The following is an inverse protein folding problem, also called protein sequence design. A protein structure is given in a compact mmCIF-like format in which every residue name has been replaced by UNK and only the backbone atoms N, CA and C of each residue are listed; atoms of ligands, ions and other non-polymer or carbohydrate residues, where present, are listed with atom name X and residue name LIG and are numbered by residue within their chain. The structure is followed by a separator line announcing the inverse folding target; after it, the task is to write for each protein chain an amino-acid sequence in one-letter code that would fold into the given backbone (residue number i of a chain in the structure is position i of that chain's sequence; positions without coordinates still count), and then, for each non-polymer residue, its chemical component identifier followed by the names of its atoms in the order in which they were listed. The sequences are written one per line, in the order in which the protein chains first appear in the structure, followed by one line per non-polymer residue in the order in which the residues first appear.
data_IF_982303194031
#
_entry.id   IF_982303194031
#
_cell.length_a   1.000
_cell.length_b   1.000
_cell.length_c   1.000
_cell.angle_alpha   90.00
_cell.angle_beta   90.00
_cell.angle_gamma   90.00
#
_symmetry.space_group_name_H-M   'P 1'
#
loop_
_entity.id
_entity.type
_entity.pdbx_description
1 polymer ?
#
# COMPACT_ATOMS: atom_id res chain seq x y z
N UNK A 1 -1.26 23.05 -9.41
CA UNK A 1 -2.26 23.10 -10.44
C UNK A 1 -3.20 21.57 -9.22
N UNK A 2 -3.91 21.53 -9.05
CA UNK A 2 -4.59 20.98 -7.81
C UNK A 2 -5.67 19.58 -8.20
N UNK A 3 -5.27 18.51 -7.64
CA UNK A 3 -5.85 17.60 -7.61
C UNK A 3 -7.68 17.93 -8.05
N UNK A 4 -7.99 18.62 -7.67
CA UNK A 4 -9.48 19.37 -7.69
C UNK A 4 -9.22 19.21 -9.43
N UNK A 5 -8.53 19.27 -10.23
CA UNK A 5 -8.43 19.27 -11.79
C UNK A 5 -8.54 17.91 -12.40
N UNK A 6 -7.69 16.93 -11.83
CA UNK A 6 -7.78 15.43 -12.34
C UNK A 6 -9.18 14.95 -11.91
N UNK A 7 -9.76 15.32 -10.85
CA UNK A 7 -10.89 14.48 -10.62
C UNK A 7 -12.40 15.29 -11.38
N UNK A 8 -12.42 16.37 -11.68
CA UNK A 8 -13.07 16.55 -12.78
C UNK A 8 -13.19 16.00 -13.91
N UNK A 9 -11.80 14.98 -14.28
CA UNK A 9 -11.54 14.76 -15.75
C UNK A 9 -12.03 13.11 -15.57
N UNK A 10 -12.65 12.73 -14.30
CA UNK A 10 -12.89 11.42 -14.05
C UNK A 10 -11.46 10.37 -13.97
N UNK A 11 -10.45 10.60 -14.21
CA UNK A 11 -9.17 9.93 -13.55
C UNK A 11 -8.87 9.63 -11.98
N UNK A 12 -7.95 8.16 -11.94
CA UNK A 12 -8.32 7.73 -11.16
C UNK A 12 -7.86 8.40 -9.71
N UNK A 13 -6.51 8.73 -10.27
CA UNK A 13 -5.41 9.20 -9.17
C UNK A 13 -5.01 10.48 -10.22
N UNK A 14 -4.77 11.48 -9.50
CA UNK A 14 -3.39 13.08 -9.85
C UNK A 14 -2.12 12.11 -9.86
N UNK A 15 -1.15 12.19 -10.18
CA UNK A 15 0.37 11.79 -10.14
C UNK A 15 1.14 12.11 -9.17
N UNK A 16 0.48 13.51 -9.02
CA UNK A 16 1.37 14.70 -7.30
C UNK A 16 0.76 13.56 -5.97
N UNK A 17 -0.28 12.71 -6.45
CA UNK A 17 -0.72 12.05 -4.86
C UNK A 17 0.58 10.72 -4.74
N UNK A 18 0.98 10.58 -5.86
CA UNK A 18 2.06 9.44 -5.63
C UNK A 18 2.93 9.80 -4.38
N UNK A 19 3.42 8.84 -3.36
CA UNK A 19 4.38 9.24 -2.33
C UNK A 19 4.88 7.70 -1.87
N UNK A 20 4.77 6.53 -2.01
CA UNK A 20 5.62 5.49 -1.53
C UNK A 20 5.98 4.13 -2.18
N UNK A 21 6.46 3.60 -2.27
CA UNK A 21 6.64 2.41 -2.87
C UNK A 21 6.86 1.16 -1.94
N UNK A 22 6.27 0.02 -2.23
CA UNK A 22 5.95 -1.12 -1.00
C UNK A 22 6.61 -2.41 -2.01
N UNK A 23 7.62 -2.71 -0.85
CA UNK A 23 8.45 -4.09 -1.06
C UNK A 23 8.23 -5.66 -0.28
N UNK A 24 7.84 -6.27 -0.68
CA UNK A 24 7.79 -7.73 0.35
C UNK A 24 9.13 -8.17 0.48
N UNK A 25 9.05 -8.56 1.91
CA UNK A 25 10.25 -9.07 2.26
C UNK A 25 9.94 -10.46 2.97
N UNK A 26 11.33 -10.95 3.38
CA UNK A 26 10.60 -12.26 4.06
C UNK A 26 10.91 -11.75 5.63
N UNK A 27 11.99 -11.08 5.70
CA UNK A 27 12.03 -10.97 6.94
C UNK A 27 12.94 -9.22 7.02
N UNK A 28 11.98 -7.98 7.69
CA UNK A 28 12.11 -6.72 7.81
C UNK A 28 13.82 -6.42 8.99
N UNK A 29 14.03 -7.32 9.53
CA UNK A 29 15.18 -6.96 10.49
C UNK A 29 16.51 -7.04 9.84
N UNK A 30 16.76 -8.18 9.20
CA UNK A 30 17.52 -8.72 7.88
C UNK A 30 17.96 -8.24 7.04
N UNK A 31 16.65 -7.50 5.91
CA UNK A 31 16.59 -6.75 5.29
C UNK A 31 17.03 -5.32 5.60
N UNK A 32 16.68 -4.56 6.61
CA UNK A 32 17.36 -3.61 7.39
C UNK A 32 19.01 -3.42 7.55
N UNK A 33 19.63 -4.90 8.53
CA UNK A 33 20.63 -4.34 8.59
C UNK A 33 21.19 -4.78 7.20
N UNK A 34 20.90 -5.79 5.75
CA UNK A 34 21.68 -5.76 4.65
C UNK A 34 21.69 -3.99 3.75
N UNK A 35 20.77 -2.94 3.80
CA UNK A 35 20.47 -2.27 3.52
C UNK A 35 20.95 -0.92 3.92
N UNK A 36 21.55 -1.05 5.40
CA UNK A 36 22.39 -0.26 6.16
C UNK A 36 23.73 -0.22 5.66
N UNK A 37 24.08 -1.50 6.01
CA UNK A 37 25.58 -2.24 5.74
C UNK A 37 25.69 -1.86 4.73
N UNK A 38 25.19 -2.38 3.56
CA UNK A 38 25.70 -2.48 2.25
C UNK A 38 25.14 -1.21 1.39
N UNK A 39 24.36 -0.17 1.14
CA UNK A 39 23.68 0.72 0.84
C UNK A 39 23.90 1.92 1.67
N UNK A 40 23.98 1.98 2.84
CA UNK A 40 23.79 3.24 3.68
C UNK A 40 22.81 3.56 3.60
N UNK A 41 21.72 3.04 3.47
CA UNK A 41 20.14 3.53 3.51
C UNK A 41 19.34 4.00 5.19
N UNK A 42 18.61 4.21 5.28
CA UNK A 42 17.85 4.78 6.84
C UNK A 42 18.28 6.42 6.61
N UNK A 43 17.64 6.43 8.10
CA UNK A 43 17.02 5.70 9.26
C UNK A 43 15.83 4.89 8.81
N UNK A 44 15.34 3.61 9.58
CA UNK A 44 14.61 3.33 9.65
C UNK A 44 13.45 3.23 10.77
N UNK A 45 11.86 3.41 10.25
CA UNK A 45 11.46 3.49 11.36
C UNK A 45 10.42 2.34 11.32
N UNK A 46 10.54 1.45 12.64
CA UNK A 46 9.48 0.05 12.48
C UNK A 46 8.21 -0.18 13.16
N UNK A 47 6.78 -0.37 12.26
CA UNK A 47 5.77 -0.27 13.06
C UNK A 47 5.32 -1.41 12.82
N UNK A 48 4.09 -2.05 13.87
CA UNK A 48 3.67 -3.10 14.09
C UNK A 48 2.12 -2.92 13.61
N UNK A 49 0.92 -3.23 12.83
CA UNK A 49 0.10 -3.01 12.34
C UNK A 49 -0.71 -4.54 12.91
N UNK A 50 -1.84 -3.97 12.91
CA UNK A 50 -3.17 -4.99 13.37
C UNK A 50 -4.64 -4.41 12.68
N UNK A 51 -5.23 -5.05 11.59
CA UNK A 51 -6.43 -4.44 10.99
C UNK A 51 -6.79 -5.72 11.14
N UNK A 52 -8.01 -5.77 12.17
CA UNK A 52 -8.59 -7.45 12.72
C UNK A 52 -9.96 -7.30 11.90
N UNK A 53 -10.27 -6.07 10.96
CA UNK A 53 -11.73 -6.07 9.93
C UNK A 53 -10.94 -5.77 8.44
N UNK A 54 -10.24 -6.00 7.66
CA UNK A 54 -9.40 -6.08 7.07
C UNK A 54 -10.06 -6.96 6.02
N UNK A 55 -10.44 -6.63 4.56
CA UNK A 55 -10.79 -7.82 3.62
C UNK A 55 -9.68 -7.68 2.91
N UNK A 56 -10.25 -9.24 2.67
CA UNK A 56 -9.27 -9.93 1.27
C UNK A 56 -10.23 -10.90 0.50
N UNK A 57 -9.73 -10.38 -1.36
CA UNK A 57 -10.94 -10.52 -1.93
C UNK A 57 -12.71 -10.65 -1.49
N UNK A 58 -12.85 -9.18 -0.82
CA UNK A 58 -14.01 -9.40 -0.55
C UNK A 58 -14.13 -10.27 0.47
N UNK A 59 -13.88 -10.64 1.49
CA UNK A 59 -14.28 -11.38 2.61
C UNK A 59 -13.02 -10.78 4.05
N UNK A 60 -13.89 -10.70 4.82
CA UNK A 60 -12.72 -10.24 6.02
C UNK A 60 -12.47 -11.20 6.79
N UNK A 61 -10.91 -10.67 6.69
CA UNK A 61 -9.79 -11.83 7.07
C UNK A 61 -8.91 -10.91 7.50
N UNK A 62 -8.98 -10.95 8.69
CA UNK A 62 -8.00 -9.96 9.49
C UNK A 62 -6.57 -10.41 9.56
N UNK A 63 -5.47 -9.13 9.84
CA UNK A 63 -3.88 -9.94 9.79
C UNK A 63 -3.41 -8.55 10.45
N UNK A 64 -2.33 -9.08 10.88
CA UNK A 64 -1.30 -8.58 11.62
C UNK A 64 0.19 -8.41 10.55
N UNK A 65 1.12 -7.69 10.83
CA UNK A 65 2.24 -6.97 10.16
C UNK A 65 3.57 -6.22 10.73
N UNK A 66 4.14 -6.23 10.22
CA UNK A 66 5.46 -5.27 10.76
C UNK A 66 6.04 -4.91 8.91
N UNK A 67 5.77 -3.28 9.26
CA UNK A 67 6.17 -2.49 8.82
C UNK A 67 7.67 -1.92 9.05
N UNK A 68 8.43 -1.63 8.27
CA UNK A 68 9.55 -0.68 8.44
C UNK A 68 9.55 0.55 7.08
N UNK A 69 9.65 1.73 7.02
CA UNK A 69 9.91 2.88 6.58
C UNK A 69 10.94 3.53 6.64
N UNK A 70 11.68 4.19 5.31
CA UNK A 70 12.72 5.01 5.24
C UNK A 70 12.53 6.02 3.61
N UNK A 71 13.21 6.61 3.33
CA UNK A 71 13.33 7.54 2.81
C UNK A 71 14.11 7.50 1.55
N UNK A 72 14.03 7.28 0.54
CA UNK A 72 14.89 7.64 -0.39
C UNK A 72 14.91 8.66 -1.40
N UNK A 73 15.36 9.87 -1.07
CA UNK A 73 14.86 11.47 -1.30
C UNK A 73 13.46 11.50 -0.73
N UNK A 74 12.73 12.22 -1.84
CA UNK A 74 10.86 12.57 -1.19
C UNK A 74 10.20 11.09 -1.06
N UNK A 75 10.44 10.33 -1.72
CA UNK A 75 9.68 8.56 -1.56
C UNK A 75 10.42 8.26 -1.02
N UNK A 76 8.77 7.41 -0.19
CA UNK A 76 9.15 6.85 0.67
C UNK A 76 9.18 5.41 0.55
N UNK A 77 9.59 4.51 1.30
CA UNK A 77 9.79 3.24 0.62
C UNK A 77 9.36 2.65 2.71
N UNK A 78 8.10 1.63 2.08
CA UNK A 78 7.65 0.58 2.72
C UNK A 78 8.16 -0.89 2.97
N UNK A 79 8.50 -1.13 3.67
CA UNK A 79 9.27 -2.66 3.69
C UNK A 79 8.14 -3.61 4.76
N UNK A 80 7.31 -4.60 3.85
CA UNK A 80 6.09 -5.26 4.15
C UNK A 80 6.54 -6.82 4.55
N UNK A 81 6.37 -7.25 6.07
CA UNK A 81 6.34 -8.71 6.44
C UNK A 81 4.87 -9.16 6.90
N UNK A 82 4.75 -9.99 6.94
CA UNK A 82 3.22 -10.52 7.63
C UNK A 82 3.56 -11.21 8.74
N UNK A 83 2.68 -11.06 9.69
CA UNK A 83 2.90 -12.24 11.16
C UNK A 83 1.96 -12.83 11.49
N UNK A 84 1.05 -12.55 11.02
CA UNK A 84 -0.40 -13.61 10.94
C UNK A 84 -1.22 -13.20 10.05
N UNK A 85 -2.08 -13.95 9.90
CA UNK A 85 -3.75 -13.99 9.11
C UNK A 85 -2.92 -14.03 7.38
N UNK A 86 -3.77 -13.32 6.18
CA UNK A 86 -3.91 -13.52 4.98
C UNK A 86 -3.94 -12.48 4.41
N UNK A 87 -3.03 -12.38 3.09
CA UNK A 87 -2.80 -11.09 2.48
C UNK A 87 -2.24 -11.67 1.26
N UNK A 88 -2.71 -10.32 0.40
CA UNK A 88 -1.73 -10.48 -0.85
C UNK A 88 -0.48 -10.60 -1.26
N UNK A 89 -0.02 -9.68 0.05
CA UNK A 89 1.69 -9.46 0.22
C UNK A 89 2.36 -10.92 0.49
N UNK A 90 1.55 -11.72 1.10
CA UNK A 90 1.95 -13.25 1.02
C UNK A 90 1.79 -13.98 -0.46
N UNK A 91 0.47 -13.62 -0.30
CA UNK A 91 0.21 -14.70 -1.69
C UNK A 91 1.44 -14.02 -3.15
N UNK A 92 2.10 -12.51 -2.92
CA UNK A 92 2.65 -12.52 -4.05
C UNK A 92 4.45 -12.93 -3.42
N UNK A 93 4.49 -12.90 -2.23
CA UNK A 93 5.94 -13.66 -1.61
C UNK A 93 6.26 -15.03 -1.89
N UNK A 94 4.67 -15.61 -2.36
CA UNK A 94 4.63 -17.47 -2.44
C UNK A 94 4.92 -17.56 -3.88
N UNK A 95 4.48 -16.67 -4.62
CA UNK A 95 4.55 -16.76 -5.87
C UNK A 95 5.72 -16.39 -6.95
N UNK A 96 5.91 -14.77 -6.43
CA UNK A 96 7.35 -14.39 -6.83
C UNK A 96 8.14 -14.04 -6.33
N UNK A 97 8.55 -14.44 -4.82
CA UNK A 97 9.18 -14.14 -3.80
C UNK A 97 9.59 -12.71 -3.15
N UNK A 98 10.87 -12.16 -2.62
CA UNK A 98 10.76 -11.03 -2.39
C UNK A 98 10.71 -9.96 -3.76
N UNK A 99 9.90 -8.88 -3.67
CA UNK A 99 10.79 -7.55 -4.71
C UNK A 99 9.68 -6.42 -4.17
N UNK A 100 9.32 -5.52 -5.23
CA UNK A 100 8.36 -4.83 -5.48
C UNK A 100 6.65 -5.35 -5.66
N UNK A 101 6.19 -4.18 -4.66
CA UNK A 101 4.62 -4.84 -4.73
C UNK A 101 3.79 -3.82 -5.45
N UNK A 102 3.76 -2.71 -5.14
CA UNK A 102 2.89 -1.82 -5.12
C UNK A 102 3.49 -0.01 -5.28
N UNK A 103 2.85 0.87 -5.86
CA UNK A 103 2.94 1.88 -5.83
C UNK A 103 1.64 2.43 -5.18
N UNK A 104 2.01 3.67 -4.07
CA UNK A 104 0.75 4.02 -3.54
C UNK A 104 0.55 5.21 -3.53
N UNK A 105 -0.31 6.06 -3.44
CA UNK A 105 -1.05 7.35 -3.69
C UNK A 105 -1.78 7.75 -2.55
N UNK A 106 -1.28 8.84 -2.05
CA UNK A 106 -2.27 9.17 -1.24
C UNK A 106 -3.41 10.08 -1.38
N UNK A 107 -4.10 10.02 -1.01
CA UNK A 107 -5.95 10.85 -1.32
C UNK A 107 -6.62 11.58 0.10
N UNK A 108 -7.03 12.30 -0.49
CA UNK A 108 -7.78 13.03 0.65
C UNK A 108 -9.21 12.51 0.77
N UNK A 109 -10.21 11.61 -0.13
CA UNK A 109 -11.32 11.21 -0.07
C UNK A 109 -10.93 9.81 -0.57
N UNK A 110 -10.89 8.95 0.49
CA UNK A 110 -10.71 7.25 -0.34
C UNK A 110 -11.86 6.57 -0.79
N UNK A 111 -13.21 7.11 -0.39
CA UNK A 111 -14.12 6.85 -0.95
C UNK A 111 -14.93 7.05 -2.24
N UNK A 112 -14.56 8.14 -2.59
CA UNK A 112 -14.58 8.80 -3.48
C UNK A 112 -13.79 8.20 -4.62
N UNK A 113 -12.23 7.83 -4.23
CA UNK A 113 -11.21 7.19 -5.10
C UNK A 113 -11.45 5.93 -5.44
N UNK A 114 -12.16 5.29 -4.33
CA UNK A 114 -12.35 3.61 -4.26
C UNK A 114 -14.07 3.65 -5.52
N UNK A 115 -14.75 4.65 -5.24
CA UNK A 115 -15.93 4.68 -6.42
C UNK A 115 -15.35 4.80 -7.91
N UNK A 116 -14.56 6.01 -8.10
CA UNK A 116 -14.25 6.14 -9.02
C UNK A 116 -13.11 5.04 -9.70
N UNK A 117 -12.53 4.27 -8.89
CA UNK A 117 -11.89 2.90 -9.49
C UNK A 117 -12.95 2.18 -9.72
N UNK A 118 -14.15 1.76 -8.52
CA UNK A 118 -15.22 0.39 -9.22
C UNK A 118 -15.77 1.00 -10.61
N UNK A 119 -16.11 2.67 -10.86
CA UNK A 119 -16.63 2.80 -12.35
C UNK A 119 -15.89 2.74 -13.15
N UNK A 120 -14.40 2.56 -13.21
CA UNK A 120 -13.34 2.21 -14.17
C UNK A 120 -13.05 0.86 -14.23
N UNK A 121 -13.77 -0.76 -13.60
CA UNK A 121 -13.67 -1.78 -13.55
C UNK A 121 -12.76 -2.24 -12.76
N UNK A 122 -12.07 -1.44 -12.09
CA UNK A 122 -11.11 -2.37 -10.60
C UNK A 122 -11.91 -2.34 -9.30
N UNK A 123 -11.65 -3.97 -9.09
CA UNK A 123 -11.64 -4.01 -7.72
C UNK A 123 -10.95 -4.46 -6.59
N UNK A 124 -11.43 -4.26 -5.73
CA UNK A 124 -10.54 -3.94 -4.34
C UNK A 124 -10.36 -5.25 -3.68
N UNK A 125 -8.91 -5.70 -4.40
CA UNK A 125 -8.60 -7.36 -4.02
C UNK A 125 -8.27 -7.20 -1.75
N UNK A 126 -7.11 -5.99 -1.35
CA UNK A 126 -7.21 -5.74 -0.12
C UNK A 126 -7.53 -4.61 0.21
N UNK A 127 -8.21 -4.24 1.57
CA UNK A 127 -8.10 -2.88 2.07
C UNK A 127 -8.39 -3.14 3.37
N UNK A 128 -8.30 -1.64 4.11
CA UNK A 128 -8.83 -1.76 5.58
C UNK A 128 -9.44 0.07 5.30
N UNK A 129 -10.84 0.24 6.66
CA UNK A 129 -11.51 1.25 6.55
C UNK A 129 -11.62 0.84 8.02
N UNK A 130 -11.15 2.11 8.64
CA UNK A 130 -11.26 3.15 10.03
C UNK A 130 -12.47 3.06 10.48
N UNK A 131 -12.82 3.32 11.97
CA UNK A 131 -14.09 3.61 12.09
C UNK A 131 -14.20 5.70 11.47
N UNK A 132 -13.12 6.19 11.15
CA UNK A 132 -13.32 7.85 11.06
C UNK A 132 -13.27 7.40 9.67
N UNK A 133 -13.72 6.59 8.26
CA UNK A 133 -13.60 6.20 7.08
C UNK A 133 -12.62 6.63 6.30
N UNK A 134 -11.17 6.71 7.16
CA UNK A 134 -10.32 6.85 6.16
C UNK A 134 -9.90 4.96 6.29
N UNK A 135 -7.95 4.89 5.47
CA UNK A 135 -8.01 3.49 5.51
C UNK A 135 -7.01 3.50 4.09
N UNK A 136 -7.37 2.04 3.45
CA UNK A 136 -6.18 1.88 2.02
C UNK A 136 -7.02 0.69 1.52
N UNK A 137 -6.48 0.97 0.43
CA UNK A 137 -7.46 -0.40 -0.20
C UNK A 137 -6.35 -0.38 -1.33
N UNK A 138 -5.46 -2.03 -2.14
CA UNK A 138 -5.44 -2.13 -3.29
C UNK A 138 -6.32 -2.48 -4.17
N UNK A 139 -5.79 -2.11 -5.60
CA UNK A 139 -6.70 -2.38 -6.62
C UNK A 139 -6.17 -3.35 -7.57
N UNK A 140 -6.74 -4.53 -8.21
CA UNK A 140 -6.16 -5.80 -9.23
C UNK A 140 -6.14 -5.07 -10.32
N UNK A 141 -4.65 -3.91 -10.41
CA UNK A 141 -4.19 -3.23 -11.60
C UNK A 141 -3.11 -3.61 -11.84
N UNK A 142 -3.15 -5.11 -11.93
CA UNK A 142 -1.76 -5.37 -12.18
C UNK A 142 -1.83 -6.04 -13.16
N UNK A 143 -2.87 -6.24 -14.29
CA UNK A 143 -3.39 -6.97 -15.49
C UNK A 143 -2.55 -6.27 -16.64
N UNK A 144 -2.16 -5.00 -16.28
CA UNK A 144 -1.93 -3.90 -17.37
C UNK A 144 -0.53 -3.56 -16.65
N UNK A 145 1.08 -3.15 -16.54
CA UNK A 145 1.92 -2.80 -16.65
C UNK A 145 2.30 -3.97 -15.10
N UNK A 146 1.52 -4.56 -15.03
CA UNK A 146 2.50 -5.88 -13.94
C UNK A 146 2.38 -5.30 -11.96
N UNK A 147 1.66 -3.79 -11.85
CA UNK A 147 1.76 -2.81 -10.69
C UNK A 147 0.35 -3.05 -10.67
N UNK A 148 0.66 -3.08 -8.91
CA UNK A 148 -0.71 -3.02 -8.03
C UNK A 148 -0.57 -1.49 -7.60
N UNK A 149 -1.84 -1.15 -7.72
CA UNK A 149 -1.65 0.21 -7.05
C UNK A 149 -2.87 0.94 -5.66
N UNK A 150 -2.10 1.22 -4.79
CA UNK A 150 -2.79 1.24 -3.09
C UNK A 150 -3.37 2.81 -3.26
N UNK A 151 -4.21 2.74 -2.70
CA UNK A 151 -5.11 3.96 -2.11
C UNK A 151 -4.77 4.18 -0.36
N UNK A 152 -4.71 5.37 -0.34
CA UNK A 152 -4.17 5.66 1.24
C UNK A 152 -5.01 6.68 1.39
N UNK A 153 -5.53 7.03 2.03
CA UNK A 153 -6.30 8.02 3.15
C UNK A 153 -5.39 8.13 4.64
N UNK A 154 -4.92 9.08 4.92
CA UNK A 154 -4.19 9.09 6.23
C UNK A 154 -5.07 9.65 7.35
N UNK A 155 -5.42 8.94 8.64
CA UNK A 155 -6.12 9.56 9.79
C UNK A 155 -6.14 11.11 10.16
N UNK A 156 -6.99 11.75 10.40
CA UNK A 156 -6.42 12.81 10.89
C UNK A 156 -6.13 12.89 12.14
N UNK A 157 -4.76 13.51 12.55
CA UNK A 157 -4.63 13.75 13.33
C UNK A 157 -5.12 14.73 14.93
#
# INVERSE_FOLDING_TARGET
MSEEKHEKDGKIFSPESFYHIGIVVKNIDETIKYYERTFGFGPFEIRYVDYPTATYYGQVAGYKGKRAFFFMGPIQIELIELVDGKTIHEDFLKEKGEGLHHLGFRVDNIKEVKKRAEEAGFKVIQGFTRQDNTGFAYLDSDKIGGVLFEISEKSPK
#
